data_IF_720810117944
#
_entry.id   IF_720810117944
#
_cell.length_a   1.000
_cell.length_b   1.000
_cell.length_c   1.000
_cell.angle_alpha   90.00
_cell.angle_beta   90.00
_cell.angle_gamma   90.00
#
_symmetry.space_group_name_H-M   'P 1'
#
loop_
_entity.id
_entity.type
_entity.pdbx_description
1 polymer ?
#
# COMPACT_ATOMS: atom_id res chain seq x y z
N UNK A 1 -10.59 16.35 16.52
CA UNK A 1 -11.24 16.34 15.20
C UNK A 1 -10.01 15.90 14.35
N UNK A 2 -9.25 16.31 14.08
CA UNK A 2 -7.53 16.25 13.68
C UNK A 2 -7.37 14.68 13.10
N UNK A 3 -7.67 14.27 14.40
CA UNK A 3 -6.99 12.88 13.91
C UNK A 3 -8.07 12.30 13.20
N UNK A 4 -9.33 12.18 13.02
CA UNK A 4 -10.43 11.45 12.39
C UNK A 4 -10.53 12.14 10.74
N UNK A 5 -9.43 12.72 10.18
CA UNK A 5 -9.46 13.58 9.27
C UNK A 5 -7.68 12.86 8.75
N UNK A 6 -6.88 12.63 9.56
CA UNK A 6 -5.74 12.11 9.61
C UNK A 6 -5.71 10.24 8.90
N UNK A 7 -6.96 9.51 9.80
CA UNK A 7 -6.78 8.06 9.67
C UNK A 7 -7.73 7.82 8.25
N UNK A 8 -8.72 9.12 7.95
CA UNK A 8 -9.30 9.20 6.07
C UNK A 8 -7.92 9.16 5.20
N UNK A 9 -7.45 10.22 5.44
CA UNK A 9 -6.15 10.07 4.85
C UNK A 9 -4.83 8.76 4.91
N UNK A 10 -4.79 8.53 5.84
CA UNK A 10 -4.21 6.79 6.08
C UNK A 10 -4.94 5.79 5.13
N UNK A 11 -6.06 6.17 5.31
CA UNK A 11 -6.90 4.94 4.72
C UNK A 11 -6.63 4.91 3.39
N UNK A 12 -7.47 6.33 2.99
CA UNK A 12 -7.40 6.52 1.20
C UNK A 12 -5.89 6.51 0.56
N UNK A 13 -4.89 6.28 1.29
CA UNK A 13 -3.02 6.19 0.97
C UNK A 13 -3.14 4.62 0.50
N UNK A 14 -3.77 3.78 1.92
CA UNK A 14 -3.83 2.56 1.86
C UNK A 14 -5.12 1.94 0.46
N UNK A 15 -5.80 2.37 0.00
CA UNK A 15 -6.48 2.56 -1.12
C UNK A 15 -5.90 2.75 -2.05
N UNK A 16 -4.88 3.87 -2.59
CA UNK A 16 -4.26 3.87 -3.56
C UNK A 16 -3.59 3.24 -3.84
N UNK A 17 -2.72 2.57 -2.96
CA UNK A 17 -1.33 1.83 -3.13
C UNK A 17 -2.13 0.33 -3.19
N UNK A 18 -2.99 -0.27 -2.97
CA UNK A 18 -4.31 -1.16 -3.49
C UNK A 18 -4.23 -1.16 -5.03
N UNK A 19 -4.78 0.13 -5.41
CA UNK A 19 -5.59 0.45 -6.70
C UNK A 19 -4.34 0.43 -7.62
N UNK A 20 -2.59 0.56 -7.30
CA UNK A 20 -1.74 0.89 -7.42
C UNK A 20 -0.97 -0.67 -8.13
N UNK A 21 -1.01 -1.21 -7.23
CA UNK A 21 -0.80 -3.32 -7.09
C UNK A 21 -1.50 -3.95 -8.50
N UNK A 22 -3.47 -3.45 -8.39
CA UNK A 22 -4.10 -3.94 -9.13
C UNK A 22 -3.84 -3.45 -10.44
N UNK A 23 -3.18 -1.82 -10.86
CA UNK A 23 -3.81 -1.09 -11.95
C UNK A 23 -2.05 -2.25 -12.71
N UNK A 24 -0.20 -2.10 -12.19
CA UNK A 24 0.18 -3.13 -12.54
C UNK A 24 0.29 -4.38 -12.86
N UNK A 25 -0.62 -4.70 -12.12
CA UNK A 25 -1.16 -6.28 -12.53
C UNK A 25 -2.23 -6.66 -13.92
N UNK A 26 -2.76 -5.70 -13.97
CA UNK A 26 -3.57 -5.35 -14.98
C UNK A 26 -2.95 -4.59 -16.75
N UNK A 27 -1.57 -3.90 -16.39
CA UNK A 27 -0.84 -3.33 -17.13
C UNK A 27 0.21 -4.61 -17.72
N UNK A 28 0.77 -5.18 -16.57
CA UNK A 28 2.00 -6.17 -17.06
C UNK A 28 1.28 -7.67 -17.99
N UNK A 29 0.17 -7.93 -17.63
CA UNK A 29 -0.11 -8.94 -17.52
C UNK A 29 -0.46 -9.50 -19.29
N UNK A 30 -0.19 -10.61 -19.52
CA UNK A 30 -0.49 -10.91 -20.88
C UNK A 30 -1.29 -11.99 -21.44
N UNK A 31 -2.48 -11.30 -22.00
CA UNK A 31 -4.06 -12.41 -22.19
C UNK A 31 -5.13 -12.06 -21.16
N UNK A 32 -5.84 -12.08 -21.23
CA UNK A 32 -7.12 -11.77 -19.93
C UNK A 32 -7.18 -13.12 -18.75
N UNK A 33 -6.45 -13.79 -18.88
CA UNK A 33 -6.33 -14.64 -17.59
C UNK A 33 -5.12 -14.26 -16.75
N UNK A 34 -3.99 -14.11 -17.10
CA UNK A 34 -3.00 -13.62 -15.99
C UNK A 34 -3.30 -12.24 -15.70
N UNK A 35 -3.96 -11.13 -16.73
CA UNK A 35 -4.26 -9.90 -16.34
C UNK A 35 -5.22 -9.30 -14.93
N UNK A 36 -6.08 -10.43 -14.73
CA UNK A 36 -7.49 -10.69 -14.11
C UNK A 36 -6.26 -11.44 -12.95
N UNK A 37 -5.37 -12.11 -12.78
CA UNK A 37 -4.62 -13.20 -11.62
C UNK A 37 -3.81 -11.89 -10.83
N UNK A 38 -3.44 -11.59 -11.64
CA UNK A 38 -2.05 -10.53 -11.61
C UNK A 38 -3.19 -8.94 -11.02
N UNK A 39 -4.28 -8.29 -11.61
CA UNK A 39 -4.31 -7.56 -11.36
C UNK A 39 -5.58 -7.69 -9.92
N UNK A 40 -6.22 -8.44 -9.87
CA UNK A 40 -6.63 -9.11 -8.67
C UNK A 40 -6.13 -9.14 -7.61
N UNK A 41 -5.21 -10.35 -8.01
CA UNK A 41 -4.64 -11.15 -6.41
C UNK A 41 -3.29 -10.94 -5.89
N UNK A 42 -2.79 -9.66 -6.91
CA UNK A 42 -1.83 -8.75 -6.28
C UNK A 42 -2.51 -7.81 -5.02
N UNK A 43 -3.39 -7.39 -5.43
CA UNK A 43 -4.50 -6.09 -4.05
C UNK A 43 -5.08 -7.33 -2.99
N UNK A 44 -5.75 -8.59 -3.50
CA UNK A 44 -6.09 -9.13 -2.69
C UNK A 44 -5.24 -10.46 -1.78
N UNK A 45 -3.65 -10.22 -2.12
CA UNK A 45 -2.84 -11.06 -1.59
C UNK A 45 -2.25 -9.91 -0.65
N UNK A 46 -1.56 -8.14 -0.68
CA UNK A 46 -1.50 -7.21 -0.07
C UNK A 46 -2.46 -6.98 1.08
N UNK A 47 -3.69 -7.03 0.73
CA UNK A 47 -4.85 -6.80 1.45
C UNK A 47 -4.81 -7.96 2.83
N UNK A 48 -4.72 -8.77 2.62
CA UNK A 48 -4.62 -10.24 3.12
C UNK A 48 -3.54 -10.07 4.30
N UNK A 49 -2.23 -9.74 3.56
CA UNK A 49 -1.02 -9.42 4.32
C UNK A 49 -1.12 -8.40 5.07
N UNK A 50 -1.84 -7.38 5.20
CA UNK A 50 -1.99 -6.11 5.67
C UNK A 50 -3.00 -6.60 7.21
N UNK A 51 -4.04 -7.35 6.48
CA UNK A 51 -5.02 -7.87 7.78
C UNK A 51 -4.13 -8.75 9.17
N UNK A 52 -3.23 -9.36 8.50
CA UNK A 52 -2.18 -10.16 9.28
C UNK A 52 -1.89 -9.60 10.10
N UNK A 53 -0.45 -8.49 9.45
CA UNK A 53 0.35 -8.01 10.30
C UNK A 53 0.15 -6.45 10.43
N UNK A 54 -0.52 -5.46 9.92
CA UNK A 54 -0.39 -4.37 9.96
C UNK A 54 -2.00 -4.04 10.33
N UNK A 55 -2.80 -4.24 10.09
CA UNK A 55 -4.03 -3.88 10.73
C UNK A 55 -3.96 -3.52 12.26
N UNK A 56 -4.88 -2.59 12.45
CA UNK A 56 -4.90 -2.20 14.06
C UNK A 56 -5.29 -3.18 14.73
N UNK A 57 -5.82 -4.31 14.21
CA UNK A 57 -6.57 -5.67 14.85
C UNK A 57 -5.80 -6.66 13.99
N UNK A 58 -4.62 -6.64 13.92
CA UNK A 58 -3.79 -7.41 12.96
C UNK A 58 -3.94 -8.92 13.81
N UNK A 59 -3.96 -10.52 13.30
CA UNK A 59 -4.16 -11.34 13.73
C UNK A 59 -2.85 -12.16 14.66
N UNK A 60 -1.90 -11.21 13.33
CA UNK A 60 -0.50 -11.25 14.72
C UNK A 60 0.23 -10.05 14.45
N UNK A 61 -0.15 -9.77 15.96
CA UNK A 61 1.04 -8.60 15.77
C UNK A 61 2.09 -8.44 15.93
N UNK A 62 2.50 -7.96 15.29
CA UNK A 62 4.17 -7.43 15.43
C UNK A 62 4.67 -6.55 16.40
N UNK A 63 6.00 -6.23 16.42
CA UNK A 63 6.33 -4.86 17.36
C UNK A 63 6.46 -3.61 16.57
N UNK A 64 7.04 -2.91 16.93
CA UNK A 64 6.39 -1.37 16.19
C UNK A 64 7.44 -0.84 15.15
N UNK A 65 8.84 -1.51 15.38
CA UNK A 65 9.70 -1.59 14.03
C UNK A 65 9.55 -2.28 12.84
N UNK A 66 9.35 -3.57 13.05
CA UNK A 66 8.98 -4.69 12.26
C UNK A 66 7.37 -4.03 11.30
N UNK A 67 6.98 -3.67 12.31
CA UNK A 67 5.65 -3.10 11.32
C UNK A 67 5.87 -1.62 10.38
N UNK A 68 7.02 -1.10 11.35
CA UNK A 68 6.95 0.50 10.10
C UNK A 68 8.01 0.01 9.01
N UNK A 69 8.67 -1.15 9.32
CA UNK A 69 9.18 -1.82 7.81
C UNK A 69 8.82 -2.46 6.98
N UNK A 70 7.90 -2.92 7.43
CA UNK A 70 6.64 -3.72 6.58
C UNK A 70 5.59 -3.19 5.59
N UNK A 71 5.53 -1.92 6.68
CA UNK A 71 4.48 -0.74 5.47
C UNK A 71 5.36 0.16 4.85
N UNK A 72 6.84 0.29 5.03
CA UNK A 72 7.47 0.81 3.81
C UNK A 72 7.60 -0.08 2.71
N UNK A 73 8.03 -1.77 3.14
CA UNK A 73 7.90 -2.01 2.01
C UNK A 73 6.53 -2.65 1.38
N UNK A 74 5.32 -2.55 2.19
CA UNK A 74 4.01 -2.78 0.90
C UNK A 74 3.86 -0.87 -0.01
N UNK A 75 4.24 -0.01 0.66
CA UNK A 75 4.19 1.16 0.00
C UNK A 75 5.42 1.19 -1.24
N UNK A 76 6.38 0.93 -0.62
CA UNK A 76 7.49 0.80 -1.44
C UNK A 76 7.50 0.37 -3.27
N UNK A 77 6.98 -1.38 -2.63
CA UNK A 77 6.57 -1.78 -3.81
C UNK A 77 5.50 -1.42 -4.44
N UNK A 78 4.40 -0.28 -3.87
CA UNK A 78 2.91 -0.26 -4.63
C UNK A 78 3.92 1.01 -5.56
N UNK A 79 4.61 2.04 -5.23
CA UNK A 79 5.57 2.86 -5.94
C UNK A 79 6.08 2.29 -7.20
N UNK A 80 7.06 1.44 -6.58
CA UNK A 80 7.53 0.69 -8.32
C UNK A 80 6.14 -0.20 -8.86
N UNK A 81 5.56 -0.66 -8.27
CA UNK A 81 4.47 -1.00 -9.12
C UNK A 81 3.80 0.08 -10.45
N UNK A 82 3.65 0.88 -9.59
CA UNK A 82 3.23 2.29 -10.73
C UNK A 82 4.34 2.53 -11.53
N UNK A 83 5.75 2.80 -11.34
CA UNK A 83 6.72 3.07 -11.76
C UNK A 83 6.81 2.25 -12.86
N UNK A 84 6.70 1.10 -12.83
CA UNK A 84 6.96 0.10 -13.59
C UNK A 84 6.07 0.15 -15.35
N UNK A 85 4.66 0.85 -15.04
CA UNK A 85 3.82 1.07 -16.07
C UNK A 85 4.18 2.51 -16.69
N UNK A 86 5.30 2.58 -16.56
CA UNK A 86 6.37 4.02 -17.21
C UNK A 86 5.42 5.62 -16.63
N UNK A 87 4.78 5.37 -15.23
CA UNK A 87 4.46 6.69 -14.86
C UNK A 87 5.22 7.18 -13.65
N UNK A 88 6.57 7.61 -13.65
CA UNK A 88 7.59 7.66 -12.64
C UNK A 88 7.12 9.25 -12.00
N UNK A 89 6.40 9.88 -12.42
CA UNK A 89 6.28 10.68 -12.02
C UNK A 89 5.08 10.76 -10.40
N UNK A 90 4.03 10.35 -11.00
CA UNK A 90 2.81 9.24 -9.92
C UNK A 90 3.37 8.50 -8.81
N UNK A 91 4.52 7.69 -9.58
CA UNK A 91 5.08 6.47 -8.66
C UNK A 91 6.25 7.76 -7.37
N UNK A 92 6.92 8.81 -8.06
CA UNK A 92 7.05 9.45 -6.97
C UNK A 92 6.99 10.34 -6.27
N UNK A 93 5.17 10.66 -6.44
CA UNK A 93 4.62 11.11 -5.95
C UNK A 93 3.91 10.83 -4.44
N UNK A 94 3.32 9.51 -5.23
CA UNK A 94 2.80 8.49 -4.23
C UNK A 94 3.98 7.83 -3.40
N UNK A 95 5.39 7.82 -3.60
CA UNK A 95 6.44 7.29 -2.19
C UNK A 95 6.67 8.50 -1.53
N UNK A 96 6.40 10.07 -1.61
CA UNK A 96 6.73 11.03 -1.12
C UNK A 96 5.49 10.91 0.19
N UNK A 97 4.41 11.17 -0.28
CA UNK A 97 3.11 11.20 0.57
C UNK A 97 3.18 9.61 1.09
N UNK A 98 3.09 8.62 0.73
CA UNK A 98 3.05 7.33 1.30
C UNK A 98 4.18 7.45 3.13
N UNK A 99 5.14 7.69 2.83
CA UNK A 99 6.73 8.26 3.35
C UNK A 99 6.13 9.19 4.64
N UNK A 100 5.40 10.40 3.86
CA UNK A 100 5.17 11.33 4.94
C UNK A 100 3.87 10.80 6.04
N UNK A 101 2.91 10.22 5.54
CA UNK A 101 1.72 9.14 6.07
C UNK A 101 2.56 8.53 6.99
N UNK A 102 3.50 7.37 6.50
CA UNK A 102 3.83 6.58 7.67
C UNK A 102 4.54 7.08 8.71
N UNK A 103 5.28 8.85 8.12
CA UNK A 103 5.66 9.34 9.83
C UNK A 103 4.86 9.70 10.94
N UNK A 104 3.58 10.38 9.98
CA UNK A 104 2.28 10.87 10.81
C UNK A 104 2.08 10.04 11.67
N UNK A 105 1.32 8.46 10.88
CA UNK A 105 1.22 7.44 11.85
C UNK A 105 1.98 6.67 13.11
N UNK A 106 3.17 6.73 12.74
CA UNK A 106 4.43 6.77 13.97
C UNK A 106 4.39 7.67 14.86
N UNK A 107 4.62 8.61 14.94
CA UNK A 107 4.72 9.55 15.46
C UNK A 107 3.46 10.03 16.37
N UNK A 108 2.06 9.52 16.01
CA UNK A 108 0.97 9.81 16.42
C UNK A 108 0.54 8.93 17.21
N UNK A 109 1.12 7.30 16.55
CA UNK A 109 0.60 6.02 17.60
C UNK A 109 -0.80 5.96 17.67
N UNK A 110 -1.18 6.58 16.02
CA UNK A 110 -2.57 5.84 15.16
C UNK A 110 -2.88 4.76 14.84
#
# INVERSE_FOLDING_TARGET
MFSYILMAIIFLVEIVALVAYGYWGFHIGKGIGMKMVLGIGTPLLVAFFWGLFLAPKATIPVNVPLRIFLKLIVFGLASVAVYATGRHILAGDFLVVAIIVLILDNVLEI
#
